data_IF_026805602375
#
_entry.id   IF_026805602375
#
_cell.length_a   1.000
_cell.length_b   1.000
_cell.length_c   1.000
_cell.angle_alpha   90.00
_cell.angle_beta   90.00
_cell.angle_gamma   90.00
#
_symmetry.space_group_name_H-M   'P 1'
#
loop_
_entity.id
_entity.type
_entity.pdbx_description
1 polymer ?
#
# COMPACT_ATOMS: atom_id res chain seq x y z
N UNK A 1 -16.61 -9.88 6.84
CA UNK A 1 -14.76 -9.55 7.28
C UNK A 1 -14.57 -8.14 7.57
N UNK A 2 -14.07 -7.38 8.76
CA UNK A 2 -13.22 -6.42 8.65
C UNK A 2 -11.56 -6.81 8.41
N UNK A 3 -10.92 -5.38 7.43
CA UNK A 3 -10.00 -5.16 7.98
C UNK A 3 -9.07 -3.54 7.35
N UNK A 4 -7.84 -3.61 8.10
CA UNK A 4 -7.28 -2.79 7.87
C UNK A 4 -6.42 -2.71 6.71
N UNK A 5 -6.09 -1.26 6.02
CA UNK A 5 -5.18 -0.71 4.92
C UNK A 5 -4.42 0.11 5.37
N UNK A 6 -3.21 -0.41 5.66
CA UNK A 6 -2.37 0.41 6.56
C UNK A 6 -1.36 1.30 5.28
N UNK A 7 -1.64 2.69 5.24
CA UNK A 7 -0.74 2.96 3.88
C UNK A 7 0.49 4.26 4.84
N UNK A 8 0.99 4.66 4.55
CA UNK A 8 2.36 5.51 4.99
C UNK A 8 2.35 6.71 4.99
N UNK A 9 1.33 7.78 4.82
CA UNK A 9 1.36 8.97 5.30
C UNK A 9 1.31 9.15 6.81
N UNK A 10 1.10 10.63 7.05
CA UNK A 10 1.52 11.05 8.43
C UNK A 10 0.45 10.03 9.82
N UNK A 11 -1.17 10.09 8.89
CA UNK A 11 -2.10 10.04 9.90
C UNK A 11 -2.02 8.18 10.07
N UNK A 12 -0.65 7.69 9.84
CA UNK A 12 -0.63 6.22 10.10
C UNK A 12 -0.66 5.82 11.32
N UNK A 13 0.00 6.61 12.40
CA UNK A 13 0.20 6.45 13.79
C UNK A 13 -1.36 5.80 13.94
N UNK A 14 -2.51 6.80 13.10
CA UNK A 14 -3.85 6.04 14.12
C UNK A 14 -3.76 4.13 14.30
N UNK A 15 -3.30 3.76 13.62
CA UNK A 15 -3.20 2.48 13.46
C UNK A 15 -2.39 1.83 14.62
N UNK A 16 -3.22 0.53 15.75
CA UNK A 16 -2.30 0.11 16.48
C UNK A 16 -2.33 -1.68 16.33
N UNK A 17 -1.38 -2.00 16.69
CA UNK A 17 -1.31 -3.26 16.06
C UNK A 17 -2.31 -4.06 17.23
N UNK A 18 -2.58 -3.60 18.41
CA UNK A 18 -3.54 -4.09 19.02
C UNK A 18 -4.68 -4.33 18.82
N UNK A 19 -5.21 -3.54 17.35
CA UNK A 19 -6.52 -3.24 17.27
C UNK A 19 -7.03 -4.99 16.40
N UNK A 20 -8.26 -5.51 16.52
CA UNK A 20 -8.65 -6.66 15.95
C UNK A 20 -8.70 -6.48 15.01
N UNK A 21 -8.51 -6.75 13.54
CA UNK A 21 -8.81 -7.08 12.66
C UNK A 21 -8.61 -8.38 12.00
N UNK A 22 -9.55 -9.11 10.56
CA UNK A 22 -9.42 -10.19 10.27
C UNK A 22 -8.25 -10.01 9.45
N UNK A 23 -8.12 -9.23 8.34
CA UNK A 23 -6.73 -9.25 7.96
C UNK A 23 -6.06 -7.90 7.87
N UNK A 24 -4.47 -7.37 7.78
CA UNK A 24 -3.86 -5.84 7.84
C UNK A 24 -3.20 -6.69 6.53
N UNK A 25 -3.42 -5.20 5.45
CA UNK A 25 -2.15 -5.06 4.52
C UNK A 25 -1.74 -3.76 4.00
N UNK A 26 -0.33 -3.69 4.24
CA UNK A 26 0.63 -2.63 3.85
C UNK A 26 0.28 -2.52 2.61
N UNK A 27 0.96 -1.03 2.47
CA UNK A 27 1.66 -0.35 1.05
C UNK A 27 3.20 -0.41 0.92
N UNK A 28 3.63 -0.79 0.36
CA UNK A 28 5.34 -1.03 -0.37
C UNK A 28 6.05 -1.17 1.17
N UNK A 29 7.01 -0.22 1.68
CA UNK A 29 7.49 -0.47 2.66
C UNK A 29 6.41 -0.42 4.04
N UNK A 30 5.83 -1.34 4.58
CA UNK A 30 5.37 -0.82 5.94
C UNK A 30 5.82 -0.53 6.87
N UNK A 31 5.62 0.04 7.79
CA UNK A 31 6.31 0.92 8.99
C UNK A 31 5.68 0.10 10.23
N UNK A 32 4.86 -0.94 10.11
CA UNK A 32 4.92 -1.52 11.30
C UNK A 32 4.30 -2.85 10.92
N UNK A 33 4.16 -3.73 11.61
CA UNK A 33 3.70 -5.22 10.99
C UNK A 33 1.84 -5.47 10.75
N UNK A 34 2.29 -5.98 9.46
CA UNK A 34 1.08 -6.49 8.92
C UNK A 34 1.38 -7.58 8.42
N UNK A 35 -0.05 -8.38 8.11
CA UNK A 35 -0.24 -9.45 7.34
C UNK A 35 0.46 -10.02 5.87
N UNK A 36 0.32 -8.83 5.39
CA UNK A 36 0.88 -8.64 3.69
C UNK A 36 0.75 -6.91 3.25
N UNK A 37 2.06 -6.97 2.12
CA UNK A 37 1.89 -5.55 2.05
C UNK A 37 2.30 -5.82 0.14
N UNK A 38 1.46 -4.71 -0.57
CA UNK A 38 1.24 -4.49 -2.08
C UNK A 38 2.77 -3.87 -2.41
N UNK A 39 3.86 -4.48 -3.23
CA UNK A 39 4.28 -3.16 -3.94
C UNK A 39 4.63 -3.43 -5.48
N UNK A 40 4.08 -2.04 -5.88
CA UNK A 40 4.18 -1.53 -6.97
C UNK A 40 5.10 -0.63 -8.19
N UNK A 41 6.14 -0.52 -6.89
CA UNK A 41 7.61 0.18 -7.95
C UNK A 41 8.62 -0.75 -7.67
N UNK A 42 9.09 -0.51 -8.99
CA UNK A 42 10.53 -1.35 -8.76
C UNK A 42 11.60 -0.59 -7.99
N UNK A 43 11.31 0.77 -7.48
CA UNK A 43 12.74 2.00 -5.99
C UNK A 43 12.38 0.71 -4.99
N UNK A 44 11.26 0.47 -4.69
CA UNK A 44 10.88 -0.12 -3.45
C UNK A 44 11.63 -1.82 -3.37
N UNK A 45 11.81 -2.40 -4.85
CA UNK A 45 12.51 -3.40 -4.50
C UNK A 45 13.87 -2.98 -4.72
N UNK A 46 14.51 -2.41 -5.54
CA UNK A 46 15.81 -2.05 -5.24
C UNK A 46 16.16 -1.42 -3.72
N UNK A 47 15.53 -0.46 -3.13
CA UNK A 47 15.78 -0.31 -1.59
C UNK A 47 15.62 -1.92 -0.68
N UNK A 48 14.54 -2.63 -0.85
CA UNK A 48 14.46 -3.83 -0.07
C UNK A 48 15.61 -4.91 -0.68
N UNK A 49 15.78 -5.00 -1.80
CA UNK A 49 17.31 -5.69 -2.40
C UNK A 49 18.55 -5.44 -1.48
N UNK A 50 18.68 -3.92 -1.27
CA UNK A 50 19.89 -3.64 -0.54
C UNK A 50 19.88 -3.42 1.09
N UNK A 51 18.78 -3.81 1.71
CA UNK A 51 18.53 -3.59 3.30
C UNK A 51 17.18 -4.99 3.07
N UNK A 52 16.91 -6.39 2.75
CA UNK A 52 16.44 -7.17 2.96
C UNK A 52 15.32 -7.03 4.38
N UNK A 53 15.84 -6.01 5.65
CA UNK A 53 15.21 -6.67 7.13
C UNK A 53 13.99 -4.66 7.03
N UNK A 54 14.24 -4.36 5.59
CA UNK A 54 12.95 -3.44 5.20
C UNK A 54 11.32 -4.02 4.91
N UNK A 55 11.26 -5.33 4.90
CA UNK A 55 9.87 -6.00 4.32
C UNK A 55 10.03 -7.75 4.86
N UNK A 56 9.00 -7.70 5.86
CA UNK A 56 9.45 -9.07 6.37
C UNK A 56 7.86 -10.47 6.83
N UNK A 57 6.86 -9.54 5.33
CA UNK A 57 5.81 -9.97 5.45
C UNK A 57 5.77 -9.87 4.36
N UNK A 58 5.00 -11.30 3.83
CA UNK A 58 4.53 -11.64 2.13
C UNK A 58 4.08 -10.12 1.59
N UNK A 59 4.43 -10.39 0.39
CA UNK A 59 3.78 -9.50 -0.61
C UNK A 59 2.93 -9.86 -1.93
N UNK A 60 2.35 -9.27 -2.64
CA UNK A 60 1.79 -9.01 -3.93
C UNK A 60 2.41 -8.29 -4.54
N UNK A 61 3.22 -8.54 -5.63
CA UNK A 61 3.60 -7.86 -6.53
C UNK A 61 2.95 -7.78 -8.23
N UNK A 62 3.30 -6.33 -8.49
CA UNK A 62 2.71 -6.18 -9.81
C UNK A 62 4.01 -6.60 -10.79
N UNK A 63 3.25 -6.73 -12.67
CA UNK A 63 3.93 -7.11 -13.39
C UNK A 63 5.59 -6.61 -13.34
N UNK A 64 5.61 -4.96 -13.04
CA UNK A 64 6.78 -4.42 -12.86
C UNK A 64 7.72 -4.65 -11.77
N UNK A 65 7.23 -4.60 -11.08
CA UNK A 65 8.06 -5.08 -9.32
C UNK A 65 8.71 -6.60 -9.44
N UNK A 66 7.76 -7.38 -9.73
CA UNK A 66 8.48 -8.45 -10.26
C UNK A 66 9.48 -8.62 -10.94
N UNK A 67 9.24 -7.97 -12.03
CA UNK A 67 10.43 -7.71 -12.75
C UNK A 67 12.01 -7.21 -12.44
N UNK A 68 11.85 -6.20 -11.97
CA UNK A 68 12.58 -5.31 -11.21
C UNK A 68 13.43 -6.38 -10.10
N UNK A 69 12.76 -7.98 -9.54
CA UNK A 69 13.14 -8.10 -8.80
C UNK A 69 13.90 -9.16 -9.11
N UNK A 70 13.73 -9.78 -10.60
CA UNK A 70 14.32 -10.68 -11.34
C UNK A 70 15.43 -9.44 -11.83
N UNK A 71 15.83 -8.43 -12.00
CA UNK A 71 16.76 -7.29 -12.91
C UNK A 71 17.84 -7.47 -11.59
N UNK A 72 17.74 -7.41 -9.90
CA UNK A 72 18.45 -6.81 -9.12
C UNK A 72 18.82 -8.34 -8.63
N UNK A 73 18.34 -9.39 -9.39
CA UNK A 73 18.78 -10.69 -8.74
C UNK A 73 17.80 -10.93 -6.87
N UNK A 74 16.80 -10.39 -6.79
CA UNK A 74 15.95 -10.77 -5.82
C UNK A 74 15.39 -11.49 -5.62
N UNK A 75 14.68 -12.27 -6.81
CA UNK A 75 13.72 -13.14 -6.32
C UNK A 75 13.54 -14.71 -5.26
N UNK A 76 14.86 -15.12 -6.38
CA UNK A 76 15.26 -16.30 -5.16
C UNK A 76 15.32 -16.25 -3.61
N UNK A 77 15.61 -14.61 -3.37
CA UNK A 77 15.39 -14.56 -1.84
C UNK A 77 13.82 -14.11 -1.10
N UNK A 78 13.09 -13.69 -2.29
CA UNK A 78 11.79 -13.55 -1.90
C UNK A 78 10.96 -14.66 -1.46
N UNK A 79 11.21 -15.84 -2.62
CA UNK A 79 11.03 -17.25 -2.87
C UNK A 79 11.30 -18.27 -1.90
N UNK A 80 12.49 -18.31 -1.46
CA UNK A 80 12.93 -18.88 -0.33
C UNK A 80 12.34 -18.29 0.96
N UNK A 81 12.11 -17.16 1.03
CA UNK A 81 11.87 -16.79 2.85
C UNK A 81 9.95 -16.67 2.77
N UNK A 82 9.59 -17.18 1.41
CA UNK A 82 7.69 -17.56 1.13
C UNK A 82 7.36 -16.12 1.48
N UNK A 83 7.82 -14.99 0.58
CA UNK A 83 7.67 -13.41 0.90
C UNK A 83 6.86 -13.43 -0.46
N UNK A 84 6.26 -14.27 -1.17
CA UNK A 84 5.77 -14.02 -2.42
C UNK A 84 3.75 -14.37 -2.45
N UNK A 85 3.13 -13.68 -2.17
CA UNK A 85 1.56 -14.14 -2.21
C UNK A 85 1.26 -14.51 -3.69
N UNK A 86 1.05 -13.11 -4.36
CA UNK A 86 0.46 -13.57 -5.52
C UNK A 86 1.28 -12.57 -6.71
N UNK A 87 0.75 -12.61 -8.14
CA UNK A 87 1.43 -11.08 -8.92
C UNK A 87 0.21 -10.90 -9.64
N UNK A 88 0.00 -9.40 -9.84
CA UNK A 88 -0.91 -8.90 -10.64
C UNK A 88 -0.84 -8.02 -11.55
N UNK A 89 -1.25 -7.43 -12.40
CA UNK A 89 -1.59 -6.93 -13.72
C UNK A 89 -0.59 -5.79 -13.07
N UNK A 90 -0.24 -4.66 -13.76
CA UNK A 90 0.25 -3.26 -12.92
C UNK A 90 -0.82 -2.21 -13.12
N UNK A 91 -0.78 -1.36 -11.92
CA UNK A 91 -1.54 -0.74 -11.57
C UNK A 91 -1.89 0.09 -12.85
N UNK A 92 -3.33 0.21 -13.02
CA UNK A 92 -3.89 1.58 -13.63
C UNK A 92 -3.43 3.07 -13.58
N UNK A 93 -3.34 3.73 -14.24
CA UNK A 93 -2.85 5.07 -14.27
C UNK A 93 -3.57 5.94 -12.99
N UNK A 94 -2.34 6.69 -11.88
CA UNK A 94 -3.14 7.11 -10.66
C UNK A 94 -2.99 6.61 -9.68
N UNK A 95 -3.25 5.17 -9.43
CA UNK A 95 -3.39 4.44 -8.67
C UNK A 95 -2.37 4.25 -7.38
N UNK A 96 -1.91 4.59 -6.73
CA UNK A 96 -1.47 4.12 -5.56
C UNK A 96 -1.38 2.89 -5.23
N UNK A 97 -0.06 2.31 -4.13
CA UNK A 97 -0.04 1.10 -3.92
C UNK A 97 -1.53 0.99 -3.11
N UNK A 98 -1.71 1.72 -1.98
CA UNK A 98 -3.24 2.30 -1.21
C UNK A 98 -4.42 1.60 -2.03
N UNK A 99 -4.53 2.35 -3.06
CA UNK A 99 -6.11 1.98 -4.00
C UNK A 99 -5.90 0.41 -3.99
N UNK A 100 -4.82 -0.30 -4.20
CA UNK A 100 -4.42 -1.87 -5.43
C UNK A 100 -4.74 -2.55 -3.66
N UNK A 101 -4.43 -1.68 -2.67
CA UNK A 101 -4.07 -3.00 -1.51
C UNK A 101 -5.97 -2.94 -1.10
N UNK A 102 -6.66 -2.14 -1.20
CA UNK A 102 -8.07 -1.88 -0.98
C UNK A 102 -8.82 -2.60 -1.87
N UNK A 103 -8.48 -2.53 -3.04
CA UNK A 103 -9.13 -3.20 -4.50
C UNK A 103 -8.91 -4.78 -4.06
N UNK A 104 -7.64 -5.87 -3.54
CA UNK A 104 -7.16 -6.89 -3.07
C UNK A 104 -8.10 -7.03 -2.08
N UNK A 105 -8.44 -6.34 -1.05
CA UNK A 105 -9.50 -6.61 0.07
C UNK A 105 -11.00 -6.61 -0.31
N UNK A 106 -11.28 -5.62 -1.47
CA UNK A 106 -13.02 -5.44 -1.81
C UNK A 106 -13.03 -7.22 -2.36
N UNK A 107 -12.17 -7.85 -3.49
CA UNK A 107 -11.89 -8.80 -3.97
C UNK A 107 -12.08 -10.02 -3.28
N UNK A 108 -11.69 -9.91 -2.18
CA UNK A 108 -11.75 -11.05 -1.63
C UNK A 108 -12.53 -11.28 -0.37
N UNK A 109 -13.91 -10.51 -0.48
CA UNK A 109 -14.81 -10.57 0.46
C UNK A 109 -15.12 -9.63 1.40
N UNK A 110 -13.91 -9.09 1.78
CA UNK A 110 -13.94 -8.05 2.86
C UNK A 110 -14.91 -6.93 2.94
N UNK A 111 -16.26 -6.53 3.54
CA UNK A 111 -16.82 -5.92 3.05
C UNK A 111 -17.01 -4.54 4.09
N UNK A 112 -16.09 -4.43 5.02
CA UNK A 112 -15.30 -2.84 5.94
C UNK A 112 -13.97 -3.05 5.83
N UNK A 113 -13.47 -1.58 5.10
CA UNK A 113 -12.00 -1.41 5.34
C UNK A 113 -11.91 -0.38 6.05
N UNK A 114 -10.91 -0.14 7.21
CA UNK A 114 -10.60 0.89 8.10
C UNK A 114 -9.32 0.96 7.13
N UNK A 115 -9.02 2.23 6.92
CA UNK A 115 -8.46 3.14 6.02
C UNK A 115 -7.01 4.09 6.75
N UNK A 116 -5.81 3.46 6.81
CA UNK A 116 -4.44 4.42 7.53
C UNK A 116 -3.87 5.09 6.92
N UNK A 117 -3.63 6.52 7.22
CA UNK A 117 -2.10 7.03 6.52
C UNK A 117 -2.81 7.43 4.89
N UNK A 118 -3.52 7.00 4.59
CA UNK A 118 -3.87 8.17 3.54
C UNK A 118 -4.61 9.77 3.45
N UNK A 119 -3.57 10.46 3.38
CA UNK A 119 -3.72 11.79 4.27
C UNK A 119 -4.46 12.76 2.80
N UNK A 120 -3.75 12.46 1.89
CA UNK A 120 -4.18 13.21 0.97
C UNK A 120 -6.01 13.12 0.71
N UNK A 121 -6.79 12.17 1.26
CA UNK A 121 -7.91 12.11 1.47
C UNK A 121 -8.37 13.72 2.46
N UNK A 122 -7.91 14.26 3.40
CA UNK A 122 -7.95 15.75 4.43
C UNK A 122 -7.17 16.50 4.15
N UNK A 123 -6.08 16.22 3.35
CA UNK A 123 -5.22 17.36 3.32
C UNK A 123 -4.30 17.43 2.04
N UNK A 124 -3.46 18.70 1.87
CA UNK A 124 -2.87 18.53 0.05
C UNK A 124 -1.36 18.19 0.40
N UNK A 125 -1.21 17.05 0.97
CA UNK A 125 -0.12 16.65 1.12
C UNK A 125 0.23 14.83 0.98
N UNK A 126 1.54 14.80 0.42
CA UNK A 126 1.67 13.49 -0.20
C UNK A 126 3.02 12.69 0.77
N UNK A 127 3.35 13.50 1.76
CA UNK A 127 4.46 13.06 2.72
C UNK A 127 3.52 11.61 3.23
N UNK A 128 4.84 10.66 2.62
CA UNK A 128 4.89 9.10 3.54
C UNK A 128 6.25 8.64 3.79
N UNK A 129 5.99 7.69 5.07
CA UNK A 129 7.00 6.85 5.49
C UNK A 129 7.94 6.19 4.09
N UNK A 130 7.16 5.88 2.92
CA UNK A 130 8.00 4.99 1.87
C UNK A 130 8.36 6.09 1.34
N UNK A 131 8.24 7.74 0.95
CA UNK A 131 8.54 8.39 0.22
C UNK A 131 9.75 8.85 0.93
N UNK A 132 10.14 9.16 2.06
CA UNK A 132 11.73 9.42 2.80
C UNK A 132 12.94 8.19 2.49
N UNK A 133 12.21 7.32 2.43
CA UNK A 133 13.56 6.44 2.10
C UNK A 133 13.48 6.06 0.39
N UNK A 134 12.84 5.82 -0.15
CA UNK A 134 12.85 5.82 -1.56
C UNK A 134 12.90 7.05 -2.62
N UNK A 135 12.09 7.88 -2.19
CA UNK A 135 11.73 9.25 -3.55
C UNK A 135 11.69 10.65 -3.01
N UNK A 136 12.60 10.79 -4.21
CA UNK A 136 12.93 12.53 -4.18
C UNK A 136 11.65 13.21 -4.58
N UNK A 137 11.18 14.42 -3.62
CA UNK A 137 10.06 15.07 -3.10
C UNK A 137 10.24 16.03 -4.51
N UNK A 138 8.97 16.18 -5.00
CA UNK A 138 8.60 16.89 -6.20
C UNK A 138 7.39 17.57 -5.77
N UNK A 139 7.36 19.11 -5.25
CA UNK A 139 5.86 19.51 -5.15
C UNK A 139 4.85 19.90 -6.21
N UNK A 140 5.30 20.29 -7.33
CA UNK A 140 4.63 20.08 -8.51
C UNK A 140 3.86 19.12 -8.68
N UNK A 141 4.62 17.88 -8.79
CA UNK A 141 3.83 16.39 -9.14
C UNK A 141 2.93 16.55 -8.42
N UNK A 142 2.76 16.41 -6.53
CA UNK A 142 2.53 16.21 -5.47
C UNK A 142 0.80 16.38 -5.58
N UNK A 143 0.79 18.02 -5.80
CA UNK A 143 -0.47 18.30 -6.17
C UNK A 143 -1.11 17.43 -7.36
N UNK A 144 -0.61 17.21 -8.46
CA UNK A 144 -1.86 16.49 -9.30
C UNK A 144 -1.67 15.57 -8.74
N UNK A 145 -0.95 14.72 -8.08
CA UNK A 145 -1.11 13.23 -7.20
C UNK A 145 -2.56 13.02 -6.60
N UNK A 146 -2.77 14.25 -5.66
CA UNK A 146 -3.50 14.44 -4.44
C UNK A 146 -5.14 14.21 -5.33
N UNK A 147 -5.02 15.22 -6.54
CA UNK A 147 -6.21 14.93 -6.91
C UNK A 147 -6.68 13.86 -7.55
N UNK A 148 -5.69 13.01 -8.47
CA UNK A 148 -6.30 11.91 -9.10
C UNK A 148 -6.09 10.78 -8.09
N UNK A 149 -5.96 10.63 -6.88
CA UNK A 149 -5.78 10.02 -5.77
C UNK A 149 -7.23 10.02 -5.36
N UNK A 150 -7.78 10.74 -5.09
CA UNK A 150 -9.40 11.14 -4.64
C UNK A 150 -10.15 10.98 -5.62
N UNK A 151 -10.03 11.17 -6.94
CA UNK A 151 -10.51 10.62 -7.87
C UNK A 151 -10.51 9.41 -8.15
N UNK A 152 -9.67 8.56 -7.57
CA UNK A 152 -9.39 7.10 -7.56
C UNK A 152 -9.93 6.22 -6.61
N UNK A 153 -9.91 7.06 -5.00
CA UNK A 153 -10.92 6.33 -4.08
C UNK A 153 -12.32 6.69 -4.38
N UNK A 154 -12.90 7.70 -4.90
CA UNK A 154 -14.32 7.65 -5.32
C UNK A 154 -14.30 6.61 -6.06
N UNK A 155 -13.34 6.21 -7.27
CA UNK A 155 -13.65 5.06 -8.10
C UNK A 155 -14.00 3.69 -7.63
N UNK A 156 -12.95 3.53 -6.40
CA UNK A 156 -13.30 2.50 -6.07
C UNK A 156 -14.37 2.17 -5.07
N UNK A 157 -15.24 3.39 -4.16
CA UNK A 157 -16.13 3.00 -3.38
C UNK A 157 -17.30 2.99 -4.51
N UNK A 158 -17.33 3.85 -5.65
CA UNK A 158 -18.36 3.39 -6.81
C UNK A 158 -18.51 2.06 -7.33
N UNK A 159 -17.16 0.95 -7.08
CA UNK A 159 -16.83 0.16 -7.89
C UNK A 159 -17.22 -1.17 -6.66
N UNK A 160 -17.66 -0.70 -5.94
CA UNK A 160 -17.84 -1.58 -4.66
C UNK A 160 -18.47 -1.12 -3.87
N UNK A 161 -20.02 -0.97 -3.94
CA UNK A 161 -21.01 0.02 -3.14
C UNK A 161 -21.78 -0.91 -2.21
N UNK A 162 -20.98 -2.41 -1.71
CA UNK A 162 -21.27 -3.24 -0.48
C UNK A 162 -20.02 -3.07 0.30
N UNK A 163 -19.11 -2.53 -0.01
CA UNK A 163 -17.95 -2.12 0.89
C UNK A 163 -17.81 -1.04 1.56
N UNK A 164 -17.55 -0.98 2.98
CA UNK A 164 -17.59 0.27 3.68
C UNK A 164 -16.16 0.51 3.79
N UNK A 165 -16.18 1.68 3.16
CA UNK A 165 -14.28 2.13 3.22
C UNK A 165 -14.38 3.25 4.46
N UNK A 166 -14.00 3.16 5.73
CA UNK A 166 -13.73 4.47 6.69
C UNK A 166 -12.16 4.96 6.35
N UNK A 167 -11.96 6.25 6.14
CA UNK A 167 -10.94 6.45 6.12
C UNK A 167 -10.39 7.16 7.45
N UNK A 168 -9.28 6.67 8.15
CA UNK A 168 -8.99 6.81 9.51
C UNK A 168 -8.29 8.00 9.47
N UNK A 169 -8.09 9.06 10.36
CA UNK A 169 -7.06 9.86 10.52
C UNK A 169 -6.95 9.90 12.06
N UNK A 170 -6.98 9.78 13.11
CA UNK A 170 -7.03 10.14 14.48
C UNK A 170 -7.25 8.92 14.92
N UNK A 171 -6.54 8.85 15.88
CA UNK A 171 -6.87 7.22 17.09
C UNK A 171 -8.42 7.74 17.76
N UNK A 172 -9.19 7.29 17.54
CA UNK A 172 -10.21 7.32 18.36
C UNK A 172 -10.34 6.30 19.65
#
# INVERSE_FOLDING_TARGET
MKCAVVCNGPSRFAFQENLKYNYTIGCNIPWTKVDSTVILDGNVIHSWAKDPTLISCPAFFTTRSWRTADEVKFRNYILENNLFIDLMPDAPEFFSAGHVAAQIMCENDFTELDIFGVDSMFEDTVVSFTNTLVYDHNPDSEKQRIVNWRIKWDKLQNDYPEVTFNFIRETR
#
